data_IF_980021569792
#
_entry.id   IF_980021569792
#
_cell.length_a   1.000
_cell.length_b   1.000
_cell.length_c   1.000
_cell.angle_alpha   90.00
_cell.angle_beta   90.00
_cell.angle_gamma   90.00
#
_symmetry.space_group_name_H-M   'P 1'
#
loop_
_entity.id
_entity.type
_entity.pdbx_description
1 polymer ?
#
# COMPACT_ATOMS: atom_id res chain seq x y z
N UNK A 1 46.31 2.46 29.61
CA UNK A 1 44.63 1.69 29.73
C UNK A 1 43.86 2.35 28.72
N UNK A 2 43.37 0.89 28.42
CA UNK A 2 42.73 1.04 27.30
C UNK A 2 41.43 1.82 27.05
N UNK A 3 41.44 1.90 25.29
CA UNK A 3 40.69 2.80 24.89
C UNK A 3 38.86 2.57 25.18
N UNK A 4 38.28 4.13 24.95
CA UNK A 4 36.68 3.94 24.70
C UNK A 4 36.57 5.04 23.32
N UNK A 5 37.04 4.54 22.50
CA UNK A 5 36.32 5.49 20.95
C UNK A 5 35.23 4.98 20.90
N UNK A 6 34.22 5.75 20.95
CA UNK A 6 33.15 6.23 20.40
C UNK A 6 32.24 5.14 19.64
N UNK A 7 31.49 4.92 19.63
CA UNK A 7 30.42 3.77 18.70
C UNK A 7 29.48 5.34 18.57
N UNK A 8 29.80 6.11 16.97
CA UNK A 8 29.77 7.08 16.46
C UNK A 8 28.96 6.03 14.89
N UNK A 9 27.59 6.58 14.52
CA UNK A 9 27.04 6.22 13.56
C UNK A 9 26.08 5.14 13.31
N UNK A 10 24.68 5.20 13.57
CA UNK A 10 23.75 5.60 12.71
C UNK A 10 22.40 5.84 13.42
N UNK A 11 21.97 6.51 14.09
CA UNK A 11 20.50 6.74 14.89
C UNK A 11 20.17 7.78 14.44
N UNK A 12 20.65 8.72 13.78
CA UNK A 12 20.09 10.20 13.84
C UNK A 12 18.47 10.76 13.47
N UNK A 13 17.67 9.82 12.82
CA UNK A 13 16.28 10.22 12.32
C UNK A 13 14.94 10.09 13.56
N UNK A 14 15.23 8.80 14.39
CA UNK A 14 13.96 9.06 15.45
C UNK A 14 14.62 9.97 16.54
N UNK A 15 15.83 9.90 17.53
CA UNK A 15 16.04 10.51 18.52
C UNK A 15 15.77 11.97 18.81
N UNK A 16 16.08 12.72 17.41
CA UNK A 16 15.58 14.21 18.48
C UNK A 16 14.23 14.31 18.52
N UNK A 17 13.31 13.97 17.86
CA UNK A 17 11.46 14.27 18.20
C UNK A 17 11.76 13.59 19.77
N UNK A 18 12.02 12.68 20.46
CA UNK A 18 11.86 12.16 21.60
C UNK A 18 12.78 12.55 23.07
N UNK A 19 13.73 13.23 22.41
CA UNK A 19 14.48 14.16 23.36
C UNK A 19 14.15 15.57 23.65
N UNK A 20 13.38 16.50 22.55
CA UNK A 20 12.94 17.16 22.61
C UNK A 20 11.06 17.33 23.23
N UNK A 21 10.68 16.13 23.15
CA UNK A 21 9.42 15.91 24.00
C UNK A 21 9.71 15.67 25.19
N UNK A 22 10.98 14.95 25.95
CA UNK A 22 11.37 14.42 27.04
C UNK A 22 11.68 15.96 27.68
N UNK A 23 12.38 16.98 26.95
CA UNK A 23 12.80 18.30 27.49
C UNK A 23 11.41 19.43 28.32
N UNK A 24 10.18 18.98 27.14
CA UNK A 24 9.08 19.78 27.50
C UNK A 24 8.20 18.82 28.52
N UNK A 25 8.40 17.86 29.14
CA UNK A 25 8.20 17.35 30.62
C UNK A 25 9.23 17.57 32.00
N UNK A 26 10.69 17.73 31.58
CA UNK A 26 11.50 17.87 32.53
C UNK A 26 11.34 19.40 32.83
N UNK A 27 10.61 20.22 33.47
CA UNK A 27 10.17 21.52 33.83
C UNK A 27 11.51 22.21 34.29
N UNK A 28 12.31 21.17 35.31
CA UNK A 28 13.22 21.61 36.49
C UNK A 28 14.50 21.33 35.66
N UNK A 29 14.86 20.61 34.46
CA UNK A 29 16.10 20.84 33.94
C UNK A 29 17.21 19.69 34.88
N UNK A 30 16.54 18.66 35.49
CA UNK A 30 17.51 17.76 36.17
C UNK A 30 17.67 16.47 35.33
N UNK A 31 16.84 16.36 34.53
CA UNK A 31 17.06 14.77 33.61
C UNK A 31 16.55 13.88 34.02
N UNK A 32 15.10 14.37 34.62
CA UNK A 32 14.24 13.66 35.17
C UNK A 32 12.72 13.73 34.90
N UNK A 33 11.92 12.64 34.54
CA UNK A 33 10.29 12.97 34.70
C UNK A 33 9.66 12.16 35.78
N UNK A 34 9.17 12.75 36.71
CA UNK A 34 8.32 12.36 37.97
C UNK A 34 7.20 11.46 37.49
N UNK A 35 7.42 9.77 37.73
CA UNK A 35 6.66 8.71 37.10
C UNK A 35 5.41 9.20 37.39
N UNK A 36 4.72 10.05 38.53
CA UNK A 36 3.26 9.98 38.81
C UNK A 36 2.61 10.92 37.36
N UNK A 37 3.61 12.07 37.68
CA UNK A 37 3.09 13.03 36.42
C UNK A 37 3.23 12.40 35.28
N UNK A 38 4.10 12.09 34.41
CA UNK A 38 4.11 11.08 33.23
C UNK A 38 2.23 9.94 33.19
N UNK A 39 2.54 9.24 34.67
CA UNK A 39 1.66 8.38 34.40
C UNK A 39 -0.05 8.73 34.55
N UNK A 40 0.00 10.19 35.44
CA UNK A 40 -1.32 10.82 34.96
C UNK A 40 -1.51 12.04 33.76
N UNK A 41 -0.50 12.39 33.25
CA UNK A 41 -0.62 12.70 31.85
C UNK A 41 -0.96 11.55 30.78
N UNK A 42 -0.09 10.37 30.80
CA UNK A 42 -0.78 8.99 29.67
C UNK A 42 -1.88 8.96 29.78
N UNK A 43 -2.56 8.46 30.84
CA UNK A 43 -4.23 8.32 31.64
C UNK A 43 -4.91 9.16 31.07
N UNK A 44 -4.64 10.76 31.68
CA UNK A 44 -5.48 11.73 30.95
C UNK A 44 -5.44 11.73 29.85
N UNK A 45 -4.41 11.69 28.69
CA UNK A 45 -4.43 11.87 27.12
C UNK A 45 -4.69 10.28 26.39
N UNK A 46 -4.90 9.49 26.93
CA UNK A 46 -4.81 8.31 26.43
C UNK A 46 -5.89 7.97 25.34
N UNK A 47 -7.00 8.53 25.61
CA UNK A 47 -7.65 8.31 23.99
C UNK A 47 -6.96 9.73 23.39
N UNK A 48 -6.48 10.49 23.18
CA UNK A 48 -5.76 11.34 22.37
C UNK A 48 -4.53 10.64 21.66
N UNK A 49 -3.88 9.62 22.31
CA UNK A 49 -3.28 8.26 22.01
C UNK A 49 -3.94 7.12 21.23
N UNK A 50 -5.61 7.35 21.30
CA UNK A 50 -6.20 5.52 20.72
C UNK A 50 -6.07 5.03 21.41
N UNK A 51 -5.60 5.13 22.76
CA UNK A 51 -5.10 3.82 23.90
C UNK A 51 -6.74 3.45 24.74
N UNK A 52 -7.36 2.37 25.47
CA UNK A 52 -7.97 2.16 26.27
C UNK A 52 -7.32 2.49 27.83
N UNK A 53 -7.84 2.59 28.76
CA UNK A 53 -7.22 2.79 30.64
C UNK A 53 -6.33 1.67 30.45
N UNK A 54 -6.81 0.29 30.14
CA UNK A 54 -6.17 -1.11 30.49
C UNK A 54 -4.89 -1.27 29.96
N UNK A 55 -4.60 -0.80 28.27
CA UNK A 55 -3.88 -0.25 27.58
C UNK A 55 -2.79 0.63 28.11
N UNK A 56 -3.50 1.76 28.73
CA UNK A 56 -2.49 2.65 29.78
C UNK A 56 -1.75 2.10 30.43
N UNK A 57 -2.60 1.71 31.29
CA UNK A 57 -1.70 0.65 32.24
C UNK A 57 -1.01 0.01 32.15
N UNK A 58 -0.95 -0.92 31.20
CA UNK A 58 -0.23 -1.89 30.44
C UNK A 58 1.36 -1.44 29.86
N UNK A 59 1.21 -0.27 29.42
CA UNK A 59 2.18 0.64 28.65
C UNK A 59 3.06 0.75 30.12
N UNK A 60 2.18 1.49 30.77
CA UNK A 60 2.46 2.56 32.26
C UNK A 60 3.58 1.22 33.16
N UNK A 61 3.48 -0.20 32.40
CA UNK A 61 3.95 -1.40 33.56
C UNK A 61 5.32 -1.47 33.48
N UNK A 62 6.14 -1.41 34.72
CA UNK A 62 7.35 -1.80 34.90
C UNK A 62 8.53 -0.85 33.83
N UNK A 63 7.87 0.54 33.78
CA UNK A 63 8.49 1.75 33.08
C UNK A 63 9.64 2.31 33.99
N UNK A 64 9.41 2.61 35.10
CA UNK A 64 10.35 2.70 36.06
C UNK A 64 10.98 1.17 36.38
N UNK A 65 12.04 1.15 35.77
CA UNK A 65 12.93 -0.22 36.14
C UNK A 65 14.20 -0.40 37.28
N UNK A 66 14.72 0.59 37.80
CA UNK A 66 15.35 0.97 39.20
C UNK A 66 14.61 0.88 40.62
N UNK A 67 13.30 1.61 40.26
CA UNK A 67 12.09 1.95 41.48
C UNK A 67 12.16 3.21 41.75
N UNK A 68 12.89 4.34 41.57
CA UNK A 68 13.54 5.60 41.86
C UNK A 68 12.27 6.24 41.81
N UNK A 69 10.82 6.39 41.22
CA UNK A 69 9.63 6.52 40.91
C UNK A 69 10.02 7.96 40.09
N UNK A 70 11.24 8.08 39.55
CA UNK A 70 11.37 9.06 38.48
C UNK A 70 11.68 8.67 37.30
N UNK A 71 11.62 8.94 36.55
CA UNK A 71 11.91 8.40 34.62
C UNK A 71 13.15 8.82 33.99
N UNK A 72 14.60 8.25 33.84
CA UNK A 72 15.23 8.85 32.78
C UNK A 72 14.98 8.57 31.32
N UNK A 73 16.02 9.32 30.80
CA UNK A 73 16.07 9.37 28.85
C UNK A 73 15.78 7.96 28.57
N UNK A 74 16.40 7.14 29.21
CA UNK A 74 16.16 5.82 28.48
C UNK A 74 15.25 5.01 29.00
N UNK A 75 14.50 5.20 30.09
CA UNK A 75 13.37 4.52 30.89
C UNK A 75 12.41 5.28 29.83
N UNK A 76 12.25 6.23 29.34
CA UNK A 76 11.40 7.37 28.49
C UNK A 76 11.53 6.72 26.96
N UNK A 77 13.00 6.75 26.58
CA UNK A 77 12.72 6.04 25.47
C UNK A 77 12.44 4.97 25.00
N UNK A 78 11.88 3.78 25.96
CA UNK A 78 11.36 2.37 26.54
C UNK A 78 10.38 2.76 26.47
N UNK A 79 9.49 3.47 26.98
CA UNK A 79 7.98 3.73 26.94
C UNK A 79 7.48 4.32 25.72
N UNK A 80 8.00 5.17 25.14
CA UNK A 80 8.03 5.62 23.97
C UNK A 80 7.82 4.58 22.38
N UNK A 81 8.98 3.88 22.63
CA UNK A 81 8.88 2.51 21.45
C UNK A 81 7.93 1.78 22.19
N UNK A 82 7.33 1.55 23.34
CA UNK A 82 6.21 0.49 23.43
C UNK A 82 5.02 1.36 23.10
N UNK A 83 4.56 2.55 23.07
CA UNK A 83 3.93 3.24 22.65
C UNK A 83 4.07 3.23 21.29
N UNK A 84 4.88 3.80 20.88
CA UNK A 84 4.79 3.30 18.85
C UNK A 84 4.12 2.20 18.72
N UNK A 85 4.77 1.40 19.10
CA UNK A 85 4.42 -0.31 18.76
C UNK A 85 2.77 -0.40 19.06
N UNK A 86 2.57 0.02 20.13
CA UNK A 86 0.84 -0.12 20.40
C UNK A 86 0.32 0.78 19.18
N UNK A 87 0.90 1.74 18.94
CA UNK A 87 0.04 2.58 18.19
C UNK A 87 0.24 2.38 16.36
N UNK A 88 0.72 1.47 16.22
CA UNK A 88 1.11 0.82 15.06
C UNK A 88 0.68 -0.29 14.72
N UNK A 89 0.32 -1.09 16.15
CA UNK A 89 -0.63 -2.62 16.03
C UNK A 89 -2.09 -1.99 16.10
N UNK A 90 -2.58 -0.20 16.47
CA UNK A 90 -3.92 -0.13 16.51
C UNK A 90 -3.90 0.39 14.41
N UNK A 91 -3.50 0.94 14.24
CA UNK A 91 -3.64 1.64 12.81
C UNK A 91 -3.49 0.25 12.21
N UNK A 92 -2.84 -0.87 12.30
CA UNK A 92 -2.89 -2.03 11.28
C UNK A 92 -4.43 -2.82 11.71
N UNK A 93 -5.08 -2.96 13.19
CA UNK A 93 -5.82 -3.34 13.02
C UNK A 93 -7.31 -2.76 12.42
N UNK A 94 -7.22 -1.56 12.58
CA UNK A 94 -8.08 -0.43 11.87
C UNK A 94 -8.23 -0.52 10.37
N UNK A 95 -6.87 -0.80 9.63
CA UNK A 95 -6.84 -0.91 8.28
C UNK A 95 -6.91 -2.44 7.92
N UNK A 96 -6.91 -3.29 8.76
CA UNK A 96 -7.39 -4.83 8.49
C UNK A 96 -9.20 -4.72 8.49
N UNK A 97 -9.45 -3.98 9.42
CA UNK A 97 -11.08 -4.04 9.54
C UNK A 97 -12.12 -3.30 8.80
N UNK A 98 -11.25 -2.48 7.55
CA UNK A 98 -11.67 -2.09 5.95
C UNK A 98 -11.91 -3.12 5.28
N UNK A 99 -11.67 -4.08 5.35
CA UNK A 99 -11.45 -4.95 4.30
C UNK A 99 -12.17 -6.42 5.13
N UNK A 100 -11.72 -6.69 6.49
CA UNK A 100 -12.29 -8.12 7.01
C UNK A 100 -13.66 -7.86 7.66
N UNK A 101 -14.66 -8.28 7.32
CA UNK A 101 -16.12 -8.54 7.33
C UNK A 101 -16.11 -9.34 8.94
N UNK A 102 -16.92 -8.74 10.20
CA UNK A 102 -17.36 -9.00 11.58
C UNK A 102 -16.89 -10.76 11.89
N UNK A 103 -17.69 -11.24 11.04
CA UNK A 103 -17.26 -12.92 11.68
C UNK A 103 -16.24 -13.51 10.84
N UNK A 104 -15.31 -12.85 10.14
CA UNK A 104 -14.32 -13.12 10.08
C UNK A 104 -12.87 -13.24 10.42
N UNK A 105 -12.83 -12.33 11.56
CA UNK A 105 -11.93 -11.20 11.98
C UNK A 105 -10.97 -12.43 12.94
N UNK A 106 -11.38 -13.18 13.60
CA UNK A 106 -10.72 -13.83 14.38
C UNK A 106 -9.35 -14.55 13.76
N UNK A 107 -9.44 -14.98 12.84
CA UNK A 107 -7.82 -15.31 11.77
C UNK A 107 -7.04 -14.34 11.72
N UNK A 108 -7.37 -13.60 10.70
CA UNK A 108 -6.34 -11.97 10.29
C UNK A 108 -6.08 -11.19 11.66
N UNK A 109 -6.88 -11.49 12.92
CA UNK A 109 -6.65 -10.58 14.29
C UNK A 109 -5.64 -11.12 15.09
N UNK A 110 -6.27 -12.78 15.34
CA UNK A 110 -5.01 -13.17 15.85
C UNK A 110 -3.49 -13.03 15.32
N UNK A 111 -3.14 -13.19 14.14
CA UNK A 111 -1.98 -13.10 13.37
C UNK A 111 -1.42 -11.84 13.68
N UNK A 112 -2.16 -10.06 13.35
CA UNK A 112 -2.10 -9.21 13.83
C UNK A 112 -1.94 -8.47 15.38
N UNK A 113 -2.62 -10.05 16.26
CA UNK A 113 -2.28 -9.31 17.65
C UNK A 113 -0.57 -9.83 17.62
N UNK A 114 -0.06 -11.33 17.15
CA UNK A 114 1.02 -11.73 17.56
C UNK A 114 1.96 -11.09 16.69
N UNK A 115 1.92 -10.51 15.55
CA UNK A 115 2.78 -9.44 14.64
C UNK A 115 3.10 -8.68 15.23
N UNK A 116 4.55 -8.83 15.21
CA UNK A 116 5.91 -7.96 15.48
C UNK A 116 5.84 -6.54 14.69
N UNK A 117 4.76 -6.00 13.93
CA UNK A 117 5.39 -5.07 12.91
C UNK A 117 5.82 -5.27 11.90
N UNK A 118 6.93 -6.29 11.98
CA UNK A 118 7.87 -6.81 10.84
C UNK A 118 8.19 -8.33 10.52
N UNK A 119 7.69 -8.69 9.24
CA UNK A 119 7.90 -7.42 8.10
C UNK A 119 6.74 -7.23 7.72
N UNK A 120 6.41 -5.19 7.98
CA UNK A 120 5.53 -4.56 7.65
C UNK A 120 4.36 -5.23 6.24
N UNK A 121 3.72 -4.57 6.17
CA UNK A 121 3.06 -5.03 4.13
C UNK A 121 4.25 -4.75 2.97
N UNK A 122 4.95 -5.06 3.02
CA UNK A 122 5.96 -4.92 1.91
C UNK A 122 5.76 -4.60 0.73
N UNK A 123 4.90 -5.50 0.20
CA UNK A 123 4.84 -5.65 -1.91
C UNK A 123 4.47 -3.94 -1.93
N UNK A 124 3.43 -3.95 -1.57
CA UNK A 124 2.80 -2.30 -1.95
C UNK A 124 3.84 -1.29 -1.80
N UNK A 125 4.16 -1.39 -0.11
CA UNK A 125 5.33 -0.11 -0.32
C UNK A 125 6.38 -0.49 -0.80
N UNK A 126 7.21 -1.64 -0.98
CA UNK A 126 8.48 -1.44 -1.97
C UNK A 126 8.09 -1.15 -3.87
N UNK A 127 6.87 -1.20 -3.91
CA UNK A 127 6.07 -0.87 -5.57
C UNK A 127 6.29 0.51 -5.34
N UNK A 128 6.04 1.10 -4.30
CA UNK A 128 5.32 2.55 -4.33
C UNK A 128 7.12 3.38 -4.67
N UNK A 129 8.04 2.55 -3.35
CA UNK A 129 9.08 3.06 -3.39
C UNK A 129 9.58 3.03 -4.83
N UNK A 130 9.69 2.24 -5.33
CA UNK A 130 10.25 1.79 -6.69
C UNK A 130 9.81 2.88 -7.68
N UNK A 131 8.03 2.78 -7.98
CA UNK A 131 7.75 3.66 -8.74
C UNK A 131 8.43 5.37 -8.52
N UNK A 132 8.14 5.83 -6.88
CA UNK A 132 8.89 7.16 -7.29
C UNK A 132 10.56 7.29 -7.18
N UNK A 133 11.02 6.44 -6.91
CA UNK A 133 12.44 5.89 -7.43
C UNK A 133 12.70 6.26 -8.58
N UNK A 134 12.36 5.30 -9.99
CA UNK A 134 12.08 5.37 -11.34
C UNK A 134 11.54 7.00 -11.51
N UNK A 135 10.81 7.34 -10.94
CA UNK A 135 10.16 8.87 -11.87
C UNK A 135 11.21 10.16 -11.52
N UNK A 136 11.97 9.97 -10.31
CA UNK A 136 13.18 10.85 -9.90
C UNK A 136 14.07 10.58 -10.62
N UNK A 137 14.81 9.37 -10.56
CA UNK A 137 15.83 9.01 -12.09
C UNK A 137 15.61 9.54 -13.46
N UNK A 138 14.18 9.57 -13.90
CA UNK A 138 14.07 9.68 -15.50
C UNK A 138 14.30 11.73 -14.97
N UNK A 139 13.31 12.20 -13.93
CA UNK A 139 13.62 13.55 -13.84
C UNK A 139 14.97 14.00 -13.58
N UNK A 140 15.66 13.54 -12.77
CA UNK A 140 17.27 13.77 -12.93
C UNK A 140 17.96 13.40 -14.33
N UNK A 141 17.87 12.39 -15.24
CA UNK A 141 18.02 11.80 -16.53
C UNK A 141 18.04 12.54 -17.67
N UNK A 142 16.38 13.07 -17.80
CA UNK A 142 15.87 14.09 -18.54
C UNK A 142 16.34 15.63 -18.32
N UNK A 143 16.56 15.81 -17.14
CA UNK A 143 16.56 17.42 -16.52
C UNK A 143 15.14 18.49 -16.90
N UNK A 144 14.23 17.37 -16.97
CA UNK A 144 12.87 18.00 -17.19
C UNK A 144 12.88 18.80 -15.78
N UNK A 145 13.31 18.64 -15.03
CA UNK A 145 12.31 18.72 -13.48
C UNK A 145 10.92 18.64 -13.08
N UNK A 146 10.20 18.43 -11.88
CA UNK A 146 9.51 18.07 -10.77
C UNK A 146 7.89 18.90 -12.24
N UNK A 147 7.57 18.34 -13.30
CA UNK A 147 6.53 18.35 -13.69
C UNK A 147 5.35 17.99 -13.59
N UNK A 148 3.98 18.31 -13.49
CA UNK A 148 2.64 17.86 -13.42
C UNK A 148 2.01 16.74 -14.41
N UNK A 149 2.21 17.14 -15.69
CA UNK A 149 1.82 16.38 -16.48
C UNK A 149 2.41 15.44 -17.73
N UNK A 150 3.91 15.97 -17.50
CA UNK A 150 5.08 15.44 -18.66
C UNK A 150 6.79 15.76 -18.11
N UNK A 151 6.92 15.45 -18.99
CA UNK A 151 7.39 14.50 -20.29
C UNK A 151 7.19 13.20 -20.00
N UNK A 152 6.58 12.38 -20.64
CA UNK A 152 6.67 11.14 -20.27
C UNK A 152 7.99 10.33 -20.79
N UNK A 153 9.01 9.21 -20.39
CA UNK A 153 10.27 8.93 -20.56
C UNK A 153 10.67 8.15 -21.75
N UNK A 154 9.79 8.77 -22.84
CA UNK A 154 8.80 7.35 -24.02
C UNK A 154 10.22 6.65 -24.46
N UNK A 155 11.55 7.16 -24.24
CA UNK A 155 12.86 6.48 -24.73
C UNK A 155 13.48 4.89 -23.46
N UNK A 156 12.45 5.13 -22.57
CA UNK A 156 12.59 4.43 -21.44
C UNK A 156 13.13 2.70 -21.87
N UNK A 157 13.90 2.22 -20.98
CA UNK A 157 13.95 0.54 -21.41
C UNK A 157 12.99 -0.08 -20.32
N UNK A 158 11.76 0.55 -19.60
CA UNK A 158 10.64 -0.04 -18.57
C UNK A 158 9.27 0.11 -19.29
N UNK A 159 8.96 1.30 -20.24
CA UNK A 159 7.75 1.45 -21.04
C UNK A 159 7.61 0.54 -21.89
N UNK A 160 5.85 0.18 -21.79
CA UNK A 160 5.56 -0.68 -22.46
C UNK A 160 6.14 0.08 -24.18
N UNK A 161 6.63 -0.93 -25.22
CA UNK A 161 6.83 -0.40 -26.43
C UNK A 161 6.39 -1.29 -27.52
N UNK A 162 4.97 -1.26 -27.66
CA UNK A 162 4.87 -2.26 -29.11
C UNK A 162 5.39 -3.08 -30.20
N UNK A 163 6.11 -1.74 -30.50
CA UNK A 163 7.24 -2.42 -31.39
C UNK A 163 8.64 -3.25 -31.04
N UNK A 164 8.40 -3.48 -29.84
CA UNK A 164 9.83 -4.06 -29.08
C UNK A 164 8.69 -5.29 -28.53
N UNK A 165 8.15 -6.41 -28.73
CA UNK A 165 7.38 -7.43 -28.15
C UNK A 165 8.20 -8.60 -27.58
N UNK A 166 9.14 -8.54 -28.17
CA UNK A 166 10.26 -9.42 -27.61
C UNK A 166 11.23 -9.23 -26.43
N UNK A 167 11.04 -7.54 -26.16
CA UNK A 167 11.48 -7.03 -24.84
C UNK A 167 10.55 -7.67 -23.77
N UNK A 168 10.16 -9.17 -23.25
CA UNK A 168 8.80 -9.34 -22.39
C UNK A 168 8.96 -8.74 -21.45
N UNK A 169 9.91 -8.22 -20.40
CA UNK A 169 9.50 -7.12 -19.36
C UNK A 169 9.05 -6.13 -19.68
N UNK A 170 8.99 -5.87 -20.98
CA UNK A 170 7.93 -4.32 -20.75
C UNK A 170 6.97 -3.99 -20.46
N UNK A 171 6.20 -5.87 -20.57
CA UNK A 171 4.44 -5.94 -19.89
C UNK A 171 4.55 -6.08 -18.77
N UNK A 172 5.82 -5.67 -18.24
CA UNK A 172 5.16 -6.24 -16.51
C UNK A 172 6.16 -4.26 -16.02
N UNK A 173 7.05 -3.87 -16.61
CA UNK A 173 8.21 -2.70 -16.06
C UNK A 173 7.48 -1.46 -16.59
N UNK A 174 6.72 -1.45 -17.39
CA UNK A 174 5.58 -0.02 -17.53
C UNK A 174 5.04 0.58 -16.64
N UNK A 175 4.55 -0.44 -15.66
CA UNK A 175 4.08 0.13 -14.09
C UNK A 175 5.50 1.00 -13.03
N UNK A 176 6.07 0.76 -13.56
CA UNK A 176 7.28 1.91 -13.46
C UNK A 176 7.36 3.37 -13.62
N UNK A 177 6.97 3.38 -15.18
CA UNK A 177 7.29 4.93 -15.42
C UNK A 177 5.80 5.58 -15.44
N UNK A 178 6.06 6.91 -14.93
CA UNK A 178 4.66 7.85 -15.43
C UNK A 178 5.09 8.98 -16.60
N UNK A 179 3.79 9.72 -16.02
CA UNK A 179 3.65 10.52 -17.04
C UNK A 179 3.95 12.06 -16.29
N UNK A 180 3.86 11.83 -15.41
CA UNK A 180 3.94 12.91 -14.11
C UNK A 180 3.73 13.05 -12.96
N UNK A 181 3.85 13.99 -11.79
CA UNK A 181 4.23 13.69 -10.47
C UNK A 181 2.37 13.28 -10.18
N UNK A 182 1.54 14.53 -10.96
CA UNK A 182 0.34 13.73 -10.29
C UNK A 182 -0.61 12.61 -11.05
N UNK A 183 -0.15 12.33 -11.63
CA UNK A 183 -0.42 10.56 -12.20
C UNK A 183 0.47 9.71 -11.11
N UNK A 184 1.66 10.13 -10.90
CA UNK A 184 2.35 9.06 -9.93
C UNK A 184 1.63 9.19 -8.92
N UNK A 185 1.27 10.52 -8.39
CA UNK A 185 1.01 10.81 -7.06
C UNK A 185 -0.39 9.82 -6.76
N UNK A 186 -1.20 9.69 -7.66
CA UNK A 186 -2.62 9.01 -7.67
C UNK A 186 -2.68 7.39 -7.40
N UNK A 187 -1.79 6.81 -8.17
CA UNK A 187 -1.24 5.37 -8.35
C UNK A 187 -0.83 5.36 -7.04
N UNK A 188 0.57 5.88 -6.18
CA UNK A 188 0.57 5.14 -5.23
C UNK A 188 -0.19 5.75 -4.23
N UNK A 189 -1.08 7.24 -4.11
CA UNK A 189 -1.78 7.10 -3.14
C UNK A 189 -3.14 5.81 -2.85
N UNK A 190 -3.49 5.59 -4.65
CA UNK A 190 -4.55 4.58 -3.99
C UNK A 190 -4.01 3.10 -4.41
N UNK A 191 -2.87 2.76 -4.89
CA UNK A 191 -1.86 1.59 -3.69
C UNK A 191 -1.73 1.92 -2.26
N UNK A 192 -1.47 2.44 -1.74
CA UNK A 192 -1.31 2.41 -0.89
C UNK A 192 -2.80 2.43 0.21
N UNK A 193 -3.44 3.72 -0.38
CA UNK A 193 -5.03 3.53 0.41
C UNK A 193 -5.61 1.91 0.72
N UNK A 194 -5.49 1.41 -1.14
CA UNK A 194 -6.16 0.23 -1.24
C UNK A 194 -5.41 -1.12 -0.46
N UNK A 195 -4.25 -0.83 -1.47
CA UNK A 195 -3.54 -2.25 -1.39
C UNK A 195 -2.46 -3.07 -0.10
N UNK A 196 -2.68 -1.84 0.99
CA UNK A 196 -1.66 -1.95 2.33
C UNK A 196 -3.33 -2.96 3.26
N UNK A 197 -4.33 -2.50 2.81
CA UNK A 197 -5.40 -3.11 3.71
C UNK A 197 -5.43 -4.60 3.34
N UNK A 198 -5.89 -4.99 1.74
CA UNK A 198 -5.60 -6.14 1.41
C UNK A 198 -4.35 -7.26 1.34
N UNK A 199 -3.05 -6.72 1.92
CA UNK A 199 -1.91 -7.48 1.89
C UNK A 199 -2.09 -7.68 3.62
N UNK A 200 -2.52 -7.14 4.48
CA UNK A 200 -2.69 -7.15 5.79
C UNK A 200 -3.16 -8.57 5.95
N UNK A 201 -4.35 -8.44 5.20
CA UNK A 201 -5.82 -9.69 5.47
C UNK A 201 -5.18 -10.45 4.64
N UNK A 202 -4.52 -10.46 3.32
CA UNK A 202 -4.69 -11.63 2.33
C UNK A 202 -3.25 -11.73 2.24
N UNK A 203 -1.96 -11.24 2.76
CA UNK A 203 -0.80 -11.34 2.34
C UNK A 203 0.07 -10.92 1.25
N UNK A 204 1.13 -10.37 1.07
CA UNK A 204 1.44 -9.54 0.29
C UNK A 204 1.87 -10.85 -0.98
N UNK A 205 1.78 -12.10 -1.13
CA UNK A 205 1.64 -12.94 -2.20
C UNK A 205 0.62 -12.89 -3.40
N UNK A 206 -0.05 -13.04 -2.37
CA UNK A 206 -1.87 -13.22 -2.84
C UNK A 206 -2.05 -11.51 -3.28
N UNK A 207 -1.54 -10.50 -3.13
CA UNK A 207 -1.85 -9.48 -3.56
C UNK A 207 -0.40 -9.15 -4.61
N UNK A 208 0.19 -9.56 -4.50
CA UNK A 208 1.12 -9.33 -5.55
C UNK A 208 0.95 -10.18 -7.06
N UNK A 209 0.18 -11.20 -6.78
CA UNK A 209 -0.15 -12.28 -7.88
C UNK A 209 -1.68 -11.28 -8.77
N UNK A 210 -2.48 -10.60 -7.82
CA UNK A 210 -3.26 -9.88 -8.51
C UNK A 210 -2.91 -8.42 -8.87
N UNK A 211 -2.59 -7.67 -8.48
CA UNK A 211 -1.76 -6.62 -9.03
C UNK A 211 -1.24 -6.63 -9.66
N UNK A 212 0.19 -7.83 -10.34
CA UNK A 212 0.92 -8.03 -11.58
C UNK A 212 -0.07 -8.51 -12.62
N UNK A 213 -1.04 -9.54 -11.75
CA UNK A 213 -2.03 -10.03 -13.30
C UNK A 213 -2.80 -8.86 -14.13
N UNK A 214 -2.99 -7.78 -12.89
CA UNK A 214 -3.73 -6.49 -13.51
C UNK A 214 -3.12 -5.58 -14.75
N UNK A 215 -1.64 -5.51 -14.08
CA UNK A 215 -0.31 -4.96 -15.13
C UNK A 215 -0.38 -5.73 -16.16
N UNK A 216 -0.04 -6.96 -16.68
CA UNK A 216 -0.16 -7.86 -17.21
C UNK A 216 -1.29 -8.27 -17.87
N UNK A 217 -2.22 -8.22 -17.64
CA UNK A 217 -3.28 -7.71 -18.21
C UNK A 217 -3.36 -6.38 -19.27
N UNK A 218 -3.36 -5.66 -18.62
CA UNK A 218 -3.31 -4.49 -18.77
C UNK A 218 -2.34 -4.24 -20.62
N UNK A 219 -1.62 -4.38 -20.16
CA UNK A 219 -0.01 -4.23 -21.29
C UNK A 219 -0.71 -5.39 -22.75
N UNK A 220 -0.79 -6.69 -22.42
CA UNK A 220 -1.21 -7.93 -22.93
C UNK A 220 -2.91 -7.19 -24.00
N UNK A 221 -3.65 -6.84 -23.64
CA UNK A 221 -4.96 -6.39 -24.25
C UNK A 221 -5.08 -5.14 -25.18
N UNK A 222 -4.09 -3.98 -24.16
CA UNK A 222 -3.67 -2.87 -24.67
C UNK A 222 -2.97 -3.04 -26.45
N UNK A 223 -1.96 -3.91 -25.97
CA UNK A 223 -1.26 -4.24 -27.35
C UNK A 223 -2.60 -5.22 -28.35
N UNK A 224 -3.28 -6.14 -28.14
CA UNK A 224 -3.96 -7.17 -29.29
C UNK A 224 -5.26 -5.53 -29.70
N UNK A 225 -5.79 -4.53 -28.95
CA UNK A 225 -6.15 -3.63 -29.13
C UNK A 225 -5.88 -1.92 -30.21
N UNK A 226 -5.08 -2.26 -29.74
CA UNK A 226 -3.91 -0.82 -30.62
C UNK A 226 -2.53 -1.13 -30.47
N UNK A 227 -1.78 -1.72 -30.90
CA UNK A 227 -0.44 -1.96 -31.58
C UNK A 227 0.09 -0.72 -31.86
N UNK A 228 0.20 0.41 -31.21
CA UNK A 228 0.79 1.37 -31.83
C UNK A 228 0.91 2.55 -30.59
N UNK A 229 -0.09 2.32 -29.58
CA UNK A 229 0.20 2.71 -28.46
C UNK A 229 1.79 2.20 -27.49
N UNK A 230 1.94 3.35 -26.44
CA UNK A 230 3.00 2.81 -25.85
C UNK A 230 2.30 2.62 -24.66
N UNK A 231 2.72 2.52 -23.13
CA UNK A 231 1.93 1.99 -22.00
C UNK A 231 2.79 2.73 -21.42
N UNK A 232 2.00 3.04 -20.31
CA UNK A 232 2.91 3.84 -19.05
C UNK A 232 2.50 3.70 -17.47
N UNK A 233 2.09 3.25 -16.60
CA UNK A 233 1.55 3.40 -15.16
C UNK A 233 1.35 2.22 -14.68
N UNK A 234 0.94 2.40 -13.17
CA UNK A 234 0.95 1.30 -12.76
C UNK A 234 -0.53 0.82 -12.46
N UNK A 235 -1.41 1.65 -13.35
CA UNK A 235 -2.80 1.52 -13.16
C UNK A 235 -3.56 0.49 -13.87
N UNK A 236 -2.82 -0.29 -14.36
CA UNK A 236 -3.62 -1.80 -14.40
C UNK A 236 -3.91 -2.83 -13.26
N UNK A 237 -2.11 -2.57 -12.20
CA UNK A 237 -2.52 -3.41 -11.22
C UNK A 237 -3.34 -2.18 -10.05
N UNK A 238 -3.55 -1.23 -10.01
CA UNK A 238 -4.09 -0.14 -8.74
C UNK A 238 -5.73 -1.13 -9.40
N UNK A 239 -6.55 -0.86 -10.69
CA UNK A 239 -7.66 -1.28 -10.98
C UNK A 239 -7.55 -2.48 -10.37
N UNK A 240 -7.08 -3.49 -10.78
CA UNK A 240 -6.91 -5.02 -10.17
C UNK A 240 -7.26 -4.68 -8.67
N UNK A 241 -6.71 -4.25 -7.84
CA UNK A 241 -6.66 -3.75 -6.17
C UNK A 241 -8.35 -3.02 -5.93
N UNK A 242 -8.49 -2.25 -6.87
CA UNK A 242 -10.45 -1.50 -7.21
C UNK A 242 -11.39 -2.74 -7.11
N UNK A 243 -11.20 -3.83 -8.29
CA UNK A 243 -12.10 -4.64 -8.62
C UNK A 243 -11.87 -5.39 -7.49
N UNK A 244 -10.45 -6.04 -6.40
CA UNK A 244 -10.67 -7.03 -5.01
C UNK A 244 -11.65 -6.08 -4.11
N UNK A 245 -11.58 -4.38 -4.17
CA UNK A 245 -11.94 -4.33 -2.90
C UNK A 245 -13.60 -4.20 -2.92
N UNK A 246 -14.17 -3.77 -4.32
CA UNK A 246 -15.36 -3.85 -4.65
C UNK A 246 -16.17 -5.43 -4.45
N UNK A 247 -14.98 -6.25 -5.06
CA UNK A 247 -15.99 -7.34 -5.16
C UNK A 247 -16.02 -8.06 -3.56
N UNK A 248 -14.84 -7.76 -2.72
CA UNK A 248 -14.68 -7.99 -0.88
C UNK A 248 -16.12 -7.28 -0.29
N UNK A 249 -16.23 -5.72 -1.00
CA UNK A 249 -17.64 -4.78 -0.26
C UNK A 249 -18.76 -5.88 -0.83
N UNK A 250 -19.13 -6.32 -2.21
CA UNK A 250 -20.33 -6.53 -2.38
C UNK A 250 -20.68 -7.70 -1.70
N UNK A 251 -19.65 -8.78 -1.46
CA UNK A 251 -19.84 -9.97 -1.06
C UNK A 251 -20.34 -9.84 0.09
N UNK A 252 -19.69 -9.47 0.99
CA UNK A 252 -19.93 -9.32 2.81
C UNK A 252 -20.47 -7.75 3.08
N UNK A 253 -21.25 -7.33 2.24
CA UNK A 253 -21.32 -5.70 2.69
C UNK A 253 -21.96 -5.61 4.57
N UNK A 254 -23.34 -6.60 4.33
CA UNK A 254 -23.92 -7.13 5.77
C UNK A 254 -23.08 -6.66 7.22
N UNK A 255 -21.90 -7.94 6.80
CA UNK A 255 -20.99 -8.25 7.44
C UNK A 255 -20.00 -7.03 7.81
N UNK A 256 -20.07 -6.29 7.15
CA UNK A 256 -18.98 -5.20 6.89
C UNK A 256 -19.05 -3.81 7.94
N UNK A 257 -18.36 -3.54 9.11
CA UNK A 257 -18.58 -2.63 9.83
C UNK A 257 -18.33 -1.14 9.21
N UNK A 258 -17.61 -0.65 8.22
CA UNK A 258 -17.11 -0.07 7.58
C UNK A 258 -17.53 0.15 6.29
N UNK A 259 -18.31 -0.34 5.96
CA UNK A 259 -19.06 -0.63 4.09
C UNK A 259 -18.90 0.38 3.95
N UNK A 260 -20.23 1.61 4.17
CA UNK A 260 -20.28 2.93 3.85
C UNK A 260 -18.74 3.80 3.65
N UNK A 261 -18.35 3.51 4.62
CA UNK A 261 -16.80 4.55 4.54
C UNK A 261 -16.25 3.88 3.37
N UNK A 262 -15.86 2.24 3.38
CA UNK A 262 -14.90 2.09 2.33
C UNK A 262 -15.79 2.45 1.00
N UNK A 263 -17.08 2.28 0.62
CA UNK A 263 -17.57 2.54 -0.46
C UNK A 263 -17.34 3.99 -0.95
N UNK A 264 -16.99 5.07 0.02
CA UNK A 264 -17.22 6.39 -0.45
C UNK A 264 -15.88 6.19 -0.66
N UNK A 265 -14.65 6.18 0.20
CA UNK A 265 -13.54 5.94 -0.10
C UNK A 265 -13.35 5.52 -1.34
N UNK A 266 -13.74 4.25 -2.36
CA UNK A 266 -13.49 3.47 -3.65
C UNK A 266 -14.26 4.60 -4.59
N UNK A 267 -15.38 5.15 -4.34
CA UNK A 267 -16.43 6.35 -5.21
C UNK A 267 -14.92 7.34 -5.54
N UNK A 268 -14.95 8.12 -4.64
CA UNK A 268 -13.62 9.24 -4.69
C UNK A 268 -12.63 9.25 -5.30
N UNK A 269 -11.57 7.91 -5.13
CA UNK A 269 -10.57 7.32 -5.61
C UNK A 269 -11.05 6.92 -7.26
N UNK A 270 -11.71 6.55 -7.74
CA UNK A 270 -12.24 6.29 -9.24
C UNK A 270 -12.92 7.15 -9.34
N UNK A 271 -14.10 8.14 -8.86
CA UNK A 271 -14.48 9.49 -9.84
C UNK A 271 -13.17 10.53 -10.30
N UNK A 272 -12.22 10.61 -8.85
CA UNK A 272 -11.28 11.64 -9.27
C UNK A 272 -9.82 10.77 -10.30
N UNK A 273 -9.85 9.38 -10.22
CA UNK A 273 -8.65 9.50 -11.40
C UNK A 273 -9.34 9.18 -13.09
N UNK A 274 -10.99 8.84 -13.15
CA UNK A 274 -11.52 9.46 -14.20
C UNK A 274 -11.53 10.28 -14.72
N UNK A 275 -11.86 11.36 -13.27
CA UNK A 275 -12.02 12.77 -13.96
C UNK A 275 -11.49 13.53 -14.43
N UNK A 276 -9.55 13.23 -13.91
CA UNK A 276 -8.40 13.66 -14.34
C UNK A 276 -8.44 12.42 -15.66
N UNK A 277 -8.31 11.38 -15.93
CA UNK A 277 -8.25 10.75 -17.03
C UNK A 277 -9.03 11.59 -18.50
N UNK A 278 -10.21 11.83 -18.37
CA UNK A 278 -11.26 13.13 -19.06
C UNK A 278 -10.57 14.16 -18.93
N UNK A 279 -9.86 15.03 -17.83
CA UNK A 279 -9.31 16.40 -17.90
C UNK A 279 -8.23 16.35 -18.53
N UNK A 280 -7.44 15.43 -18.93
CA UNK A 280 -6.09 14.85 -19.82
C UNK A 280 -6.61 14.84 -21.32
N UNK A 281 -7.78 13.74 -21.17
CA UNK A 281 -8.44 13.57 -22.91
C UNK A 281 -8.74 14.68 -23.81
N UNK A 282 -9.14 16.13 -22.57
CA UNK A 282 -10.42 16.84 -23.79
C UNK A 282 -9.80 18.50 -23.51
N UNK A 283 -9.04 18.54 -22.72
CA UNK A 283 -8.58 19.73 -22.15
C UNK A 283 -6.60 20.00 -22.21
N UNK A 284 -5.98 18.80 -22.32
CA UNK A 284 -4.69 18.99 -22.12
C UNK A 284 -4.27 18.30 -23.74
N UNK A 285 -3.81 19.36 -24.67
CA UNK A 285 -3.24 19.24 -26.02
C UNK A 285 -1.87 17.99 -25.73
N UNK A 286 -1.73 16.94 -24.85
CA UNK A 286 -0.76 16.27 -25.17
C UNK A 286 -1.16 15.09 -26.18
N UNK A 287 0.15 14.61 -26.75
CA UNK A 287 0.02 12.93 -27.26
C UNK A 287 -0.04 11.71 -25.87
N UNK A 288 0.38 11.97 -24.78
CA UNK A 288 0.37 11.29 -23.92
C UNK A 288 -1.01 10.80 -23.27
N UNK A 289 -1.65 9.71 -23.52
CA UNK A 289 -3.25 9.81 -23.12
C UNK A 289 -2.83 8.16 -22.20
N UNK A 290 -4.09 8.37 -20.98
CA UNK A 290 -4.80 7.44 -20.06
C UNK A 290 -5.44 6.52 -21.20
N UNK A 291 -4.80 4.93 -20.56
CA UNK A 291 -5.12 4.17 -21.28
C UNK A 291 -6.67 3.91 -20.74
N UNK A 292 -7.87 3.48 -21.15
CA UNK A 292 -8.64 2.89 -20.80
C UNK A 292 -8.98 1.24 -20.93
N UNK A 293 -8.11 0.55 -21.84
CA UNK A 293 -8.12 -0.46 -22.21
C UNK A 293 -8.05 -1.27 -21.21
N UNK A 294 -6.33 -0.60 -20.78
CA UNK A 294 -5.64 -1.10 -19.20
C UNK A 294 -5.92 -0.98 -18.12
N UNK A 295 -7.15 0.01 -17.90
CA UNK A 295 -7.88 0.03 -16.83
C UNK A 295 -8.93 -1.03 -16.74
N UNK A 296 -9.65 -1.30 -17.83
CA UNK A 296 -10.73 -2.24 -17.88
C UNK A 296 -10.04 -3.93 -17.52
N UNK A 297 -9.33 -3.96 -18.78
CA UNK A 297 -8.34 -4.97 -18.29
C UNK A 297 -7.79 -5.27 -16.61
N UNK A 298 -7.02 -4.30 -16.50
CA UNK A 298 -6.63 -4.63 -14.97
C UNK A 298 -7.78 -5.16 -13.69
N UNK A 299 -9.13 -4.03 -14.04
CA UNK A 299 -10.15 -4.52 -13.55
C UNK A 299 -10.74 -5.86 -13.45
N UNK A 300 -10.61 -6.56 -14.67
CA UNK A 300 -11.26 -7.66 -15.06
C UNK A 300 -10.13 -8.91 -14.60
N UNK A 301 -9.08 -8.71 -14.57
CA UNK A 301 -8.09 -9.32 -14.04
C UNK A 301 -8.28 -9.72 -12.73
N UNK A 302 -8.46 -7.97 -11.57
CA UNK A 302 -8.20 -8.03 -10.48
C UNK A 302 -9.82 -9.16 -9.96
N UNK A 303 -10.61 -8.89 -10.71
CA UNK A 303 -12.05 -9.86 -9.81
C UNK A 303 -11.45 -11.20 -10.62
N UNK A 304 -11.15 -11.68 -11.58
CA UNK A 304 -11.02 -13.25 -11.95
C UNK A 304 -9.60 -13.46 -10.64
N UNK A 305 -8.57 -13.05 -10.51
CA UNK A 305 -7.41 -13.80 -9.95
C UNK A 305 -7.69 -12.91 -8.45
N UNK A 306 -8.67 -12.30 -8.34
CA UNK A 306 -8.86 -12.00 -7.12
C UNK A 306 -9.78 -13.25 -6.30
N UNK A 307 -10.76 -13.75 -7.27
CA UNK A 307 -11.79 -14.91 -6.96
C UNK A 307 -10.79 -15.88 -6.88
N UNK A 308 -9.59 -16.26 -7.61
CA UNK A 308 -8.45 -17.64 -7.61
C UNK A 308 -8.02 -17.61 -6.54
N UNK A 309 -7.27 -16.70 -6.34
CA UNK A 309 -5.65 -16.38 -5.05
C UNK A 309 -6.53 -15.75 -3.84
N UNK A 310 -7.60 -14.97 -3.53
CA UNK A 310 -7.77 -14.59 -2.44
C UNK A 310 -8.48 -15.24 -1.47
N UNK A 311 -7.89 -15.15 0.05
CA UNK A 311 -8.52 -16.05 1.35
C UNK A 311 -10.02 -16.02 1.40
N UNK A 312 -10.44 -16.71 1.40
CA UNK A 312 -12.63 -17.19 1.69
C UNK A 312 -12.38 -17.47 2.57
N UNK A 313 -12.91 -16.12 3.45
CA UNK A 313 -12.88 -16.43 4.92
C UNK A 313 -14.24 -17.51 5.49
N UNK A 314 -15.06 -17.23 4.57
CA UNK A 314 -16.58 -18.61 4.50
C UNK A 314 -16.79 -19.45 3.33
N UNK A 315 -16.54 -20.73 3.75
CA UNK A 315 -16.64 -21.20 2.17
C UNK A 315 -18.39 -21.58 2.22
N UNK A 316 -18.74 -21.28 1.12
CA UNK A 316 -19.63 -22.12 0.93
C UNK A 316 -19.85 -23.30 -0.38
N UNK A 317 -20.85 -24.24 -0.40
CA UNK A 317 -20.36 -25.48 -1.15
C UNK A 317 -20.35 -24.86 -2.49
N UNK A 318 -20.75 -23.77 -3.45
CA UNK A 318 -21.28 -23.34 -4.22
C UNK A 318 -20.14 -22.79 -4.59
N UNK A 319 -18.98 -22.38 -4.34
CA UNK A 319 -17.83 -21.55 -4.00
C UNK A 319 -16.99 -22.21 -4.93
N UNK A 320 -16.97 -23.53 -4.34
CA UNK A 320 -15.83 -24.17 -4.98
C UNK A 320 -15.87 -24.50 -6.92
N UNK A 321 -17.53 -24.33 -7.07
CA UNK A 321 -17.84 -24.35 -8.83
C UNK A 321 -17.33 -22.85 -8.82
N UNK A 322 -17.36 -21.93 -8.59
CA UNK A 322 -17.11 -20.38 -8.91
C UNK A 322 -15.62 -20.39 -9.10
N UNK A 323 -14.55 -21.26 -7.86
CA UNK A 323 -13.57 -20.61 -7.80
C UNK A 323 -13.13 -21.76 -9.32
N UNK A 324 -13.47 -23.00 -9.39
CA UNK A 324 -13.08 -23.88 -10.66
C UNK A 324 -13.11 -23.07 -11.98
N UNK A 325 -14.20 -22.49 -12.52
CA UNK A 325 -14.71 -21.22 -13.06
C UNK A 325 -13.86 -20.43 -13.35
N UNK A 326 -13.90 -19.37 -12.33
CA UNK A 326 -12.92 -18.61 -12.42
C UNK A 326 -11.36 -18.93 -12.46
N UNK A 327 -10.86 -20.09 -11.51
CA UNK A 327 -9.24 -20.05 -12.17
C UNK A 327 -9.10 -20.97 -13.86
N UNK A 328 -10.12 -21.37 -14.62
CA UNK A 328 -10.75 -22.39 -16.22
C UNK A 328 -10.59 -20.67 -16.77
N UNK A 329 -11.47 -19.71 -16.47
CA UNK A 329 -11.21 -18.53 -17.49
C UNK A 329 -9.68 -17.44 -17.03
N UNK A 330 -9.75 -17.41 -16.01
CA UNK A 330 -8.53 -17.13 -16.04
C UNK A 330 -7.15 -17.38 -16.93
N UNK A 331 -7.03 -18.80 -16.64
CA UNK A 331 -6.03 -19.16 -17.61
C UNK A 331 -6.26 -19.29 -18.72
N UNK A 332 -7.40 -19.67 -19.48
CA UNK A 332 -7.67 -19.56 -20.83
C UNK A 332 -7.70 -17.81 -21.15
N UNK A 333 -8.27 -16.59 -20.24
CA UNK A 333 -8.07 -15.43 -21.15
C UNK A 333 -6.78 -14.97 -21.12
N UNK A 334 -6.02 -15.70 -20.15
CA UNK A 334 -4.64 -14.87 -20.33
C UNK A 334 -3.77 -15.51 -21.35
N UNK A 335 -3.63 -16.97 -21.69
CA UNK A 335 -3.20 -17.48 -22.78
C UNK A 335 -3.98 -17.25 -24.15
N UNK A 336 -5.15 -16.70 -24.32
CA UNK A 336 -5.85 -16.30 -25.33
C UNK A 336 -5.30 -14.75 -26.03
N UNK A 337 -4.74 -13.97 -24.75
CA UNK A 337 -3.88 -12.74 -24.89
C UNK A 337 -3.06 -12.43 -24.94
N UNK A 338 -1.97 -13.80 -24.53
CA UNK A 338 -0.68 -14.13 -25.07
C UNK A 338 -0.44 -14.46 -26.58
N UNK A 339 -1.02 -15.20 -26.98
CA UNK A 339 -1.44 -15.95 -28.26
C UNK A 339 -1.30 -14.73 -29.04
N UNK A 340 -2.63 -13.58 -28.93
CA UNK A 340 -3.02 -12.36 -29.71
C UNK A 340 -1.88 -11.61 -29.94
N UNK A 341 -0.80 -11.26 -28.94
CA UNK A 341 0.36 -10.83 -28.95
C UNK A 341 2.03 -11.48 -29.94
N UNK A 342 1.34 -12.86 -29.96
CA UNK A 342 2.45 -13.57 -30.40
C UNK A 342 1.94 -13.89 -32.34
N UNK A 343 0.73 -14.05 -32.33
CA UNK A 343 0.55 -13.94 -34.13
C UNK A 343 0.86 -13.15 -34.47
N UNK A 344 1.10 -11.73 -34.25
CA UNK A 344 1.52 -10.93 -35.33
C UNK A 344 2.99 -11.01 -35.50
N UNK A 345 3.68 -11.63 -35.34
CA UNK A 345 5.23 -12.13 -35.32
C UNK A 345 5.05 -13.46 -35.92
N UNK A 346 4.68 -14.48 -36.17
CA UNK A 346 4.62 -15.63 -36.78
C UNK A 346 4.47 -15.60 -38.77
#
# INVERSE_FOLDING_TARGET
MSGEEGHGCEMANGYYSWLTIFQVFDTNYDGYIATHDLRRFVRNSATSFGLSRQEADALLQNIDKNGDHLLDFAEFCTLMSKAKKLRMRHVLFRAAQMVVPRSSRTVPFNYLQQYNCFPPPLFMICISILEATAYVYYVVRLRSGIELYGPVPQKSLLIFNPYKTNEVWRYFTYMFIHIGIIHLAFNILTQIVLGIPLELVHKFWRIALVYLSGVLAGSLLDYAIDPRTHLAGASGGVYALLAAHIAELLINWAEMEFALYRALVLLVLISSDVSLAIYHRYYLNTTDKVSHVSHLAGFVAGVLMGTVVLRNFRKKNWERIVWWIAFTVTGSSFSILVLLNIIPHI
#
